data_IF_141370713710
#
_entry.id   IF_141370713710
#
_cell.length_a   1.000
_cell.length_b   1.000
_cell.length_c   1.000
_cell.angle_alpha   90.00
_cell.angle_beta   90.00
_cell.angle_gamma   90.00
#
_symmetry.space_group_name_H-M   'P 1'
#
loop_
_entity.id
_entity.type
_entity.pdbx_description
1 polymer ?
#
# COMPACT_ATOMS: atom_id res chain seq x y z
N UNK A 1 85.55 -1.94 -30.58
CA UNK A 1 84.28 -1.33 -30.28
C UNK A 1 83.20 -1.54 -30.40
N UNK A 2 82.15 -1.71 -29.11
CA UNK A 2 81.24 -2.32 -29.15
C UNK A 2 80.02 -1.89 -30.04
N UNK A 3 78.94 -2.95 -30.81
CA UNK A 3 77.74 -2.59 -30.19
C UNK A 3 76.91 -4.12 -30.47
N UNK A 4 75.84 -4.34 -30.24
CA UNK A 4 74.79 -5.52 -30.22
C UNK A 4 73.87 -5.63 -30.98
N UNK A 5 73.67 -6.80 -31.81
CA UNK A 5 72.38 -6.61 -32.24
C UNK A 5 72.03 -8.23 -31.71
N UNK A 6 70.66 -8.18 -30.90
CA UNK A 6 69.88 -9.58 -31.06
C UNK A 6 68.57 -9.07 -31.46
N UNK A 7 67.48 -10.46 -32.19
CA UNK A 7 66.28 -9.90 -32.15
C UNK A 7 65.64 -11.46 -31.64
N UNK A 8 64.94 -11.31 -30.51
CA UNK A 8 63.70 -12.28 -30.07
C UNK A 8 62.93 -12.99 -30.35
N UNK A 9 63.24 -13.88 -30.46
CA UNK A 9 62.01 -14.98 -31.48
C UNK A 9 61.08 -15.64 -30.17
N UNK A 10 59.84 -15.30 -29.61
CA UNK A 10 58.73 -15.84 -29.01
C UNK A 10 57.86 -16.98 -30.08
N UNK A 11 58.49 -18.00 -29.46
CA UNK A 11 57.29 -19.38 -30.12
C UNK A 11 56.30 -19.17 -28.85
N UNK A 12 54.76 -19.22 -28.84
CA UNK A 12 54.23 -20.07 -27.72
C UNK A 12 52.75 -20.22 -28.78
N UNK A 13 52.80 -21.56 -29.06
CA UNK A 13 51.75 -22.41 -29.79
C UNK A 13 51.13 -23.08 -28.47
N UNK A 14 50.39 -22.12 -27.58
CA UNK A 14 49.35 -22.90 -26.90
C UNK A 14 48.33 -23.31 -27.58
N UNK A 15 48.45 -24.81 -27.50
CA UNK A 15 46.92 -25.61 -28.36
C UNK A 15 45.94 -25.19 -27.90
N UNK A 16 44.61 -24.72 -28.81
CA UNK A 16 43.60 -24.96 -28.96
C UNK A 16 42.62 -25.50 -27.32
N UNK A 17 43.09 -26.73 -27.38
CA UNK A 17 42.94 -28.09 -26.92
C UNK A 17 43.09 -27.42 -24.83
N UNK A 18 44.30 -26.84 -25.14
CA UNK A 18 44.29 -26.90 -23.11
C UNK A 18 43.19 -25.70 -23.20
N UNK A 19 43.26 -24.51 -23.97
CA UNK A 19 42.32 -23.41 -23.92
C UNK A 19 40.72 -24.10 -23.85
N UNK A 20 40.17 -25.00 -24.42
CA UNK A 20 38.93 -25.22 -24.37
C UNK A 20 38.84 -26.33 -23.32
N UNK A 21 39.88 -27.05 -22.27
CA UNK A 21 39.92 -27.70 -20.93
C UNK A 21 40.16 -26.94 -20.02
N UNK A 22 40.87 -25.64 -20.05
CA UNK A 22 40.87 -23.85 -19.25
C UNK A 22 39.40 -23.63 -18.89
N UNK A 23 38.32 -23.85 -20.26
CA UNK A 23 37.11 -23.43 -20.42
C UNK A 23 36.40 -23.75 -19.44
N UNK A 24 36.41 -25.04 -19.83
CA UNK A 24 35.23 -26.50 -18.92
C UNK A 24 35.54 -26.67 -17.65
N UNK A 25 36.97 -26.45 -17.08
CA UNK A 25 37.28 -26.35 -15.55
C UNK A 25 37.00 -25.19 -15.08
N UNK A 26 36.98 -23.91 -15.75
CA UNK A 26 36.53 -22.73 -15.31
C UNK A 26 34.80 -22.49 -15.36
N UNK A 27 34.53 -23.65 -15.97
CA UNK A 27 32.92 -23.43 -16.00
C UNK A 27 32.38 -24.28 -15.21
N UNK A 28 33.13 -25.43 -14.48
CA UNK A 28 32.73 -26.34 -13.84
C UNK A 28 33.01 -26.11 -12.57
N UNK A 29 33.96 -24.77 -12.12
CA UNK A 29 34.09 -24.82 -11.21
C UNK A 29 33.40 -23.34 -10.61
N UNK A 30 32.84 -22.44 -11.77
CA UNK A 30 31.63 -21.61 -11.24
C UNK A 30 30.40 -21.60 -10.81
N UNK A 31 30.13 -22.86 -11.09
CA UNK A 31 28.97 -23.90 -11.29
C UNK A 31 29.01 -24.48 -9.88
N UNK A 32 30.10 -24.78 -9.51
CA UNK A 32 30.23 -25.61 -7.84
C UNK A 32 30.50 -24.20 -6.60
N UNK A 33 30.65 -22.95 -7.46
CA UNK A 33 30.94 -21.70 -6.47
C UNK A 33 29.44 -21.32 -6.23
N UNK A 34 28.45 -21.93 -7.21
CA UNK A 34 26.85 -21.33 -7.60
C UNK A 34 26.30 -21.83 -6.19
N UNK A 35 26.62 -23.09 -5.69
CA UNK A 35 25.97 -23.76 -4.56
C UNK A 35 26.07 -23.39 -2.97
N UNK A 36 26.98 -22.30 -2.38
CA UNK A 36 27.56 -22.39 -1.38
C UNK A 36 26.91 -21.35 -1.07
N UNK A 37 25.99 -20.32 -1.64
CA UNK A 37 25.07 -19.20 -1.21
C UNK A 37 23.02 -19.10 -1.23
N UNK A 38 23.28 -20.73 -0.24
CA UNK A 38 22.12 -20.89 0.29
C UNK A 38 22.28 -21.56 1.86
N UNK A 39 22.58 -21.03 2.96
CA UNK A 39 22.61 -20.82 3.70
C UNK A 39 21.69 -19.45 4.48
N UNK A 40 21.21 -18.45 3.87
CA UNK A 40 20.39 -17.79 5.06
C UNK A 40 19.63 -18.45 5.60
N UNK A 41 19.56 -19.34 6.19
CA UNK A 41 19.15 -19.91 7.71
C UNK A 41 17.24 -19.81 7.55
N UNK A 42 16.99 -20.83 7.00
CA UNK A 42 15.50 -21.54 7.55
C UNK A 42 15.73 -21.79 8.85
N UNK A 43 15.50 -21.25 9.85
CA UNK A 43 16.04 -21.63 11.32
C UNK A 43 14.44 -21.18 11.69
N UNK A 44 13.90 -22.32 11.55
CA UNK A 44 12.57 -22.49 12.69
C UNK A 44 12.65 -22.91 13.93
N UNK A 45 12.67 -21.53 14.65
CA UNK A 45 12.33 -21.79 16.13
C UNK A 45 11.45 -20.77 16.77
N UNK A 46 10.18 -21.77 17.29
CA UNK A 46 9.17 -21.50 18.13
C UNK A 46 10.16 -20.62 19.61
N UNK A 47 9.97 -19.55 19.56
CA UNK A 47 10.50 -18.62 20.98
C UNK A 47 8.87 -17.41 20.54
N UNK A 48 8.08 -18.19 21.61
CA UNK A 48 6.80 -16.87 22.30
C UNK A 48 7.63 -15.96 23.22
N UNK A 49 7.37 -14.59 22.96
CA UNK A 49 8.20 -13.63 24.17
C UNK A 49 7.32 -12.76 23.45
N UNK A 50 6.15 -11.78 24.15
CA UNK A 50 5.19 -10.64 23.50
C UNK A 50 5.92 -9.75 22.83
N UNK A 51 6.19 -9.49 21.64
CA UNK A 51 6.24 -8.56 20.72
C UNK A 51 5.83 -8.54 19.57
N UNK A 52 6.02 -6.96 18.35
CA UNK A 52 4.98 -6.61 17.91
C UNK A 52 4.37 -7.91 16.91
N UNK A 53 2.89 -7.55 16.54
CA UNK A 53 2.15 -8.74 15.61
C UNK A 53 2.51 -8.31 14.23
N UNK A 54 2.84 -9.85 13.94
CA UNK A 54 2.43 -10.17 12.28
C UNK A 54 2.63 -9.27 10.98
N UNK A 55 3.17 -7.97 11.35
CA UNK A 55 3.47 -7.34 9.99
C UNK A 55 4.60 -8.20 8.88
N UNK A 56 5.32 -9.24 9.47
CA UNK A 56 5.84 -10.08 8.51
C UNK A 56 5.04 -11.37 7.66
N UNK A 57 3.68 -11.79 7.92
CA UNK A 57 2.67 -12.13 7.30
C UNK A 57 1.42 -12.21 6.53
N UNK A 58 1.01 -10.61 6.90
CA UNK A 58 0.29 -10.16 5.97
C UNK A 58 -0.06 -8.98 4.83
N UNK A 59 -0.19 -10.17 4.31
CA UNK A 59 -0.66 -9.61 2.58
C UNK A 59 -1.69 -9.35 1.98
N UNK A 60 -1.66 -7.55 2.47
CA UNK A 60 -3.14 -7.13 1.95
C UNK A 60 -2.46 -6.67 0.29
N UNK A 61 -3.65 -6.04 -0.05
CA UNK A 61 -3.29 -5.55 -1.98
C UNK A 61 -2.45 -4.42 -2.02
N UNK A 62 -2.15 -3.52 -2.65
CA UNK A 62 -1.49 -2.65 -3.15
C UNK A 62 -3.06 -1.59 -3.11
N UNK A 63 -2.60 0.00 -2.52
CA UNK A 63 -3.52 0.72 -2.63
C UNK A 63 -3.06 1.95 -3.14
N UNK A 64 -3.62 2.85 -3.87
CA UNK A 64 -3.22 4.39 -4.62
C UNK A 64 -3.81 5.26 -4.20
N UNK A 65 -3.59 5.66 -3.21
CA UNK A 65 -4.95 6.93 -2.63
C UNK A 65 -4.20 8.54 -1.79
N UNK A 66 -3.53 8.98 -3.33
CA UNK A 66 -2.81 10.34 -2.73
C UNK A 66 -3.38 11.44 -1.81
N UNK A 67 -3.11 11.66 -0.79
CA UNK A 67 -3.40 13.06 -0.03
C UNK A 67 -3.05 14.05 -0.03
N UNK A 68 -3.24 14.83 0.71
CA UNK A 68 -2.33 16.23 0.52
C UNK A 68 -1.86 16.68 2.18
N UNK A 69 -1.70 15.52 2.80
CA UNK A 69 -1.22 15.40 4.22
C UNK A 69 0.05 15.55 3.84
N UNK A 70 0.73 15.56 5.76
CA UNK A 70 2.31 15.05 5.41
C UNK A 70 2.79 13.67 4.38
N UNK A 71 3.60 13.77 3.35
CA UNK A 71 4.10 12.85 2.87
C UNK A 71 5.04 11.64 3.17
N UNK A 72 5.16 11.85 4.74
CA UNK A 72 5.65 10.98 5.87
C UNK A 72 4.41 9.90 6.22
N UNK A 73 3.21 10.15 5.65
CA UNK A 73 2.00 9.40 6.20
C UNK A 73 1.34 8.40 4.93
N UNK A 74 1.58 9.01 4.21
CA UNK A 74 1.39 8.65 2.81
C UNK A 74 1.09 6.72 2.80
N UNK A 75 1.94 6.47 2.98
CA UNK A 75 2.11 4.95 2.99
C UNK A 75 1.17 3.82 4.27
N UNK A 76 1.22 4.75 5.33
CA UNK A 76 0.24 4.48 6.74
C UNK A 76 -1.20 4.72 6.02
N UNK A 77 -1.30 5.34 5.58
CA UNK A 77 -2.42 6.15 4.96
C UNK A 77 -3.11 4.74 4.24
N UNK A 78 -2.40 4.82 2.95
CA UNK A 78 -3.30 3.65 2.09
C UNK A 78 -2.83 1.99 3.07
N UNK A 79 -1.75 1.58 3.73
CA UNK A 79 -1.95 0.79 4.43
C UNK A 79 -3.49 0.68 4.96
N UNK A 80 -4.12 1.59 5.68
CA UNK A 80 -5.36 1.76 6.46
C UNK A 80 -6.29 1.63 5.56
N UNK A 81 -6.15 2.38 4.37
CA UNK A 81 -7.35 1.67 3.28
C UNK A 81 -7.48 0.21 2.84
N UNK A 82 -5.95 -0.65 2.49
CA UNK A 82 -6.44 -1.54 2.29
C UNK A 82 -6.60 -2.23 3.38
N UNK A 83 -6.72 -2.31 5.14
CA UNK A 83 -7.29 -2.59 6.09
C UNK A 83 -8.47 -2.61 5.75
N UNK A 84 -9.13 -1.66 5.44
CA UNK A 84 -10.54 -1.02 5.27
C UNK A 84 -10.93 -1.88 4.43
N UNK A 85 -10.74 -2.08 3.16
CA UNK A 85 -11.41 -3.05 2.23
C UNK A 85 -11.60 -4.63 2.55
N UNK A 86 -10.18 -4.56 3.53
CA UNK A 86 -10.52 -6.08 4.05
C UNK A 86 -11.23 -6.38 4.66
N UNK A 87 -11.95 -5.14 4.65
CA UNK A 87 -12.43 -4.93 6.42
C UNK A 87 -12.24 -5.49 7.71
N UNK A 88 -11.41 -5.34 8.02
CA UNK A 88 -10.16 -4.98 9.41
C UNK A 88 -9.94 -3.88 9.67
N UNK A 89 -11.40 -3.55 10.08
CA UNK A 89 -11.43 -2.14 10.67
C UNK A 89 -10.84 -1.32 12.24
N UNK A 90 -10.63 -2.23 13.63
CA UNK A 90 -10.01 -1.68 14.63
C UNK A 90 -8.64 -1.49 14.22
N UNK A 91 -8.34 -2.55 12.91
CA UNK A 91 -6.51 -2.35 12.65
C UNK A 91 -6.43 -0.92 11.68
N UNK A 92 -7.45 -0.52 10.51
CA UNK A 92 -7.94 0.56 9.92
C UNK A 92 -7.50 2.07 10.41
N UNK A 93 -8.42 1.71 11.57
CA UNK A 93 -8.53 2.46 12.88
C UNK A 93 -7.37 2.84 13.45
N UNK A 94 -6.34 1.97 14.00
CA UNK A 94 -5.11 2.05 14.20
C UNK A 94 -4.28 2.85 13.28
N UNK A 95 -4.21 2.64 11.92
CA UNK A 95 -3.43 3.66 11.30
C UNK A 95 -3.84 4.47 10.91
N UNK A 96 -5.29 4.96 11.04
CA UNK A 96 -5.77 6.01 10.89
C UNK A 96 -5.44 7.46 12.29
N UNK A 97 -5.47 6.72 13.14
CA UNK A 97 -5.32 7.42 14.05
C UNK A 97 -3.74 7.74 14.37
N UNK A 98 -3.01 6.40 14.22
CA UNK A 98 -1.46 6.97 14.07
C UNK A 98 -0.99 8.31 12.98
N UNK A 99 -1.66 8.19 11.69
CA UNK A 99 -1.94 9.08 10.52
C UNK A 99 -2.30 10.68 11.41
N UNK A 100 -3.29 10.49 12.18
CA UNK A 100 -3.82 11.87 12.73
C UNK A 100 -3.36 12.38 13.90
N UNK A 101 -2.09 11.49 14.62
CA UNK A 101 -1.39 11.46 15.18
C UNK A 101 0.07 12.64 14.79
N UNK A 102 0.29 11.87 13.82
CA UNK A 102 1.73 12.39 12.79
C UNK A 102 0.97 13.34 11.99
N UNK A 103 0.32 13.68 11.79
CA UNK A 103 -0.18 15.19 11.12
C UNK A 103 -1.90 15.73 11.28
N UNK A 104 -2.05 16.61 12.33
CA UNK A 104 -3.15 16.91 12.78
C UNK A 104 -3.88 17.72 11.95
N UNK A 105 -3.49 18.07 11.15
CA UNK A 105 -4.06 19.30 9.50
C UNK A 105 -4.27 18.13 8.85
N UNK A 106 -4.53 16.57 9.16
CA UNK A 106 -4.96 16.11 8.05
C UNK A 106 -6.16 15.79 7.89
N UNK A 107 -6.76 16.44 7.20
CA UNK A 107 -8.48 16.14 6.91
C UNK A 107 -9.06 14.63 6.41
N UNK A 108 -8.19 13.72 5.93
CA UNK A 108 -8.52 12.98 5.22
C UNK A 108 -8.05 11.56 6.39
N UNK A 109 -7.18 12.09 7.50
CA UNK A 109 -7.09 11.19 8.73
C UNK A 109 -8.64 11.47 9.17
N UNK A 110 -8.95 12.41 9.40
CA UNK A 110 -10.57 12.66 10.24
C UNK A 110 -12.01 11.71 9.07
N UNK A 111 -11.33 12.10 8.38
CA UNK A 111 -12.31 11.04 6.78
C UNK A 111 -11.87 10.05 7.12
N UNK A 112 -11.02 9.25 7.13
CA UNK A 112 -10.50 7.94 6.97
C UNK A 112 -11.45 6.98 8.50
N UNK A 113 -11.10 7.79 9.99
CA UNK A 113 -11.05 7.56 11.04
C UNK A 113 -12.45 7.22 10.91
N UNK A 114 -13.39 8.43 10.61
CA UNK A 114 -14.57 8.13 10.37
C UNK A 114 -15.48 7.04 9.61
N UNK A 115 -14.97 6.79 8.28
CA UNK A 115 -14.95 5.75 7.50
C UNK A 115 -14.82 4.34 8.09
N UNK A 116 -14.01 4.16 9.41
CA UNK A 116 -13.84 3.23 10.09
C UNK A 116 -14.89 2.35 11.09
N UNK A 117 -16.23 3.28 11.13
CA UNK A 117 -17.35 3.38 11.62
C UNK A 117 -18.56 3.03 10.88
N UNK A 118 -18.36 3.06 9.39
CA UNK A 118 -19.54 1.76 8.57
C UNK A 118 -19.40 1.09 7.96
N UNK A 119 -19.77 -0.19 9.07
CA UNK A 119 -19.63 -1.56 8.94
C UNK A 119 -20.67 -2.29 8.26
N UNK A 120 -21.33 -2.32 6.98
CA UNK A 120 -22.44 -3.10 6.49
C UNK A 120 -22.43 -4.07 6.37
N UNK A 121 -21.26 -5.14 6.26
CA UNK A 121 -21.47 -6.38 6.29
C UNK A 121 -21.35 -6.92 8.19
N UNK A 122 -21.50 -6.19 8.73
CA UNK A 122 -21.54 -6.59 10.38
C UNK A 122 -22.32 -6.32 11.28
N UNK A 123 -22.26 -5.07 11.87
CA UNK A 123 -23.49 -4.71 12.71
C UNK A 123 -24.06 -3.14 12.21
N UNK A 124 -23.57 -3.01 11.31
CA UNK A 124 -23.75 -1.44 10.62
C UNK A 124 -23.10 -0.21 11.02
N UNK A 125 -24.00 0.42 11.43
CA UNK A 125 -23.93 1.82 11.72
C UNK A 125 -25.24 2.43 12.98
N UNK A 126 -24.78 1.81 14.63
CA UNK A 126 -25.31 2.30 15.18
C UNK A 126 -24.89 3.35 15.66
N UNK A 127 -25.94 4.26 16.43
CA UNK A 127 -26.03 5.44 17.38
C UNK A 127 -24.94 6.03 17.58
N UNK A 128 -24.53 5.53 18.56
CA UNK A 128 -23.24 5.76 19.74
C UNK A 128 -22.13 5.72 18.31
N UNK A 129 -22.19 4.57 17.54
CA UNK A 129 -20.76 4.81 16.52
C UNK A 129 -21.17 6.12 15.38
N UNK A 130 -22.03 6.11 15.39
CA UNK A 130 -22.44 7.32 13.86
C UNK A 130 -22.04 8.58 14.91
N UNK A 131 -22.34 8.93 16.34
CA UNK A 131 -21.76 10.24 16.56
C UNK A 131 -20.03 9.94 16.41
N UNK A 132 -19.76 8.82 17.19
CA UNK A 132 -18.20 8.96 16.63
C UNK A 132 -17.88 9.11 15.09
N UNK A 133 -18.31 8.66 14.28
CA UNK A 133 -18.39 9.20 12.74
C UNK A 133 -18.82 10.84 12.30
N UNK A 134 -19.80 11.25 12.76
CA UNK A 134 -20.01 12.12 13.12
C UNK A 134 -19.01 13.58 13.29
N UNK A 135 -18.58 13.22 14.55
CA UNK A 135 -17.54 13.99 15.30
C UNK A 135 -16.35 14.23 14.63
N UNK A 136 -15.85 13.04 13.94
CA UNK A 136 -14.85 12.71 12.93
C UNK A 136 -14.77 13.44 11.82
N UNK A 137 -15.91 13.23 11.42
CA UNK A 137 -16.22 14.05 9.42
C UNK A 137 -16.21 15.70 9.77
N UNK A 138 -17.11 15.85 11.06
CA UNK A 138 -16.85 17.40 11.14
C UNK A 138 -15.44 18.29 11.19
N UNK A 139 -14.56 17.25 11.79
CA UNK A 139 -13.05 17.69 12.56
C UNK A 139 -12.46 17.63 11.21
N UNK A 140 -13.06 17.10 9.83
CA UNK A 140 -12.13 16.60 8.95
C UNK A 140 -13.17 18.00 7.96
N UNK A 141 -14.12 18.60 8.06
CA UNK A 141 -14.32 19.67 7.41
C UNK A 141 -14.16 20.90 7.69
N UNK A 142 -14.03 20.97 9.11
CA UNK A 142 -13.02 22.00 10.23
C UNK A 142 -11.38 22.20 9.46
N UNK A 143 -11.39 21.36 8.79
CA UNK A 143 -9.51 21.09 8.34
C UNK A 143 -9.48 21.71 6.74
N UNK A 144 -10.41 22.29 6.35
CA UNK A 144 -10.37 23.21 5.15
C UNK A 144 -9.43 21.73 3.89
N UNK A 145 -10.37 20.37 3.59
CA UNK A 145 -9.15 19.69 2.42
C UNK A 145 -8.76 20.38 1.48
N UNK A 146 -7.79 20.71 0.70
CA UNK A 146 -7.21 21.15 0.06
C UNK A 146 -7.42 21.04 -1.61
N UNK A 147 -7.64 19.84 -1.87
CA UNK A 147 -8.02 19.27 -2.91
C UNK A 147 -9.58 19.17 -3.26
N UNK A 148 -10.37 19.10 -4.67
CA UNK A 148 -11.34 18.72 -4.61
C UNK A 148 -12.30 17.31 -4.50
N UNK A 149 -11.10 16.51 -4.78
CA UNK A 149 -11.52 15.03 -4.57
C UNK A 149 -11.53 14.65 -3.16
N UNK A 150 -10.42 15.83 -2.26
CA UNK A 150 -10.51 15.34 -1.00
C UNK A 150 -12.03 15.70 -0.39
N UNK A 151 -12.70 16.94 -0.45
CA UNK A 151 -13.27 17.42 -0.44
C UNK A 151 -14.68 16.74 -1.15
N UNK A 152 -15.09 16.10 -1.80
CA UNK A 152 -16.18 15.52 -2.40
C UNK A 152 -16.32 14.51 -1.34
N UNK A 153 -14.62 13.63 -1.19
CA UNK A 153 -15.07 12.63 -0.24
C UNK A 153 -15.20 12.67 0.90
N UNK A 154 -15.08 13.92 1.96
CA UNK A 154 -15.63 14.58 3.16
C UNK A 154 -16.97 14.34 3.13
N UNK A 155 -17.53 15.43 1.85
CA UNK A 155 -18.86 15.92 2.01
C UNK A 155 -19.71 14.73 1.51
N UNK A 156 -18.92 13.58 0.94
CA UNK A 156 -20.24 12.56 0.73
C UNK A 156 -20.19 11.56 2.02
N UNK A 157 -19.36 11.61 2.52
CA UNK A 157 -19.08 10.93 4.09
C UNK A 157 -20.34 11.47 5.23
N UNK A 158 -20.21 13.08 4.84
CA UNK A 158 -20.53 13.72 6.11
C UNK A 158 -21.98 13.41 5.58
N UNK A 159 -22.59 13.82 4.73
CA UNK A 159 -24.03 14.29 3.86
C UNK A 159 -24.62 12.47 4.19
N UNK A 160 -24.00 11.12 4.39
CA UNK A 160 -24.47 9.83 5.06
C UNK A 160 -24.70 9.77 6.60
N UNK A 161 -23.44 10.56 6.90
CA UNK A 161 -23.18 10.62 8.85
C UNK A 161 -24.56 11.14 9.15
N UNK A 162 -24.90 12.50 8.92
CA UNK A 162 -25.57 13.35 9.35
C UNK A 162 -27.06 13.41 8.55
N UNK A 163 -27.37 12.15 7.44
CA UNK A 163 -28.37 12.23 7.32
C UNK A 163 -29.27 11.24 8.01
N UNK A 164 -30.52 11.44 7.64
CA UNK A 164 -31.44 10.01 8.15
C UNK A 164 -31.33 8.53 8.05
N UNK A 165 -31.30 7.81 9.35
CA UNK A 165 -31.05 6.34 8.97
C UNK A 165 -31.61 5.67 7.28
N UNK A 166 -32.85 6.28 7.54
CA UNK A 166 -34.40 5.22 6.33
C UNK A 166 -33.89 6.37 5.04
N UNK A 167 -33.27 7.14 4.88
CA UNK A 167 -32.70 7.82 3.42
C UNK A 167 -31.35 7.07 3.36
N UNK A 168 -30.76 6.74 3.90
CA UNK A 168 -29.27 5.98 3.41
C UNK A 168 -29.57 4.31 3.35
N UNK A 169 -30.38 3.52 3.59
CA UNK A 169 -30.90 2.38 2.93
C UNK A 169 -32.66 2.82 1.84
N UNK A 170 -32.09 3.70 1.52
CA UNK A 170 -33.16 4.16 0.48
C UNK A 170 -32.95 3.32 -0.69
N UNK A 171 -33.06 1.90 -1.03
CA UNK A 171 -33.47 1.83 -3.03
C UNK A 171 -33.83 2.52 -3.69
N UNK A 172 -33.49 3.19 -4.40
CA UNK A 172 -34.73 4.14 -5.21
C UNK A 172 -35.39 3.05 -5.55
N UNK A 173 -36.69 3.75 -5.23
CA UNK A 173 -37.94 3.25 -5.62
C UNK A 173 -38.74 2.93 -7.23
N UNK A 174 -37.85 3.80 -7.66
CA UNK A 174 -37.45 4.13 -9.08
C UNK A 174 -36.30 4.27 -9.61
N UNK A 175 -35.58 2.88 -10.46
CA UNK A 175 -34.31 3.15 -10.90
C UNK A 175 -35.03 3.82 -12.51
N UNK A 176 -34.09 4.71 -12.71
CA UNK A 176 -34.49 5.43 -14.20
C UNK A 176 -34.06 4.36 -14.99
N UNK A 177 -35.26 4.47 -16.50
CA UNK A 177 -34.08 3.71 -17.39
C UNK A 177 -33.02 3.86 -17.98
N UNK A 178 -32.23 3.18 -18.48
CA UNK A 178 -31.04 3.22 -18.85
C UNK A 178 -31.23 4.71 -19.45
N UNK A 179 -31.33 4.79 -20.65
CA UNK A 179 -31.45 5.84 -21.26
C UNK A 179 -31.74 7.68 -20.63
N UNK A 180 -32.35 7.47 -19.67
CA UNK A 180 -32.26 8.74 -18.89
C UNK A 180 -31.47 8.69 -17.35
N UNK A 181 -30.49 7.96 -17.49
CA UNK A 181 -29.31 7.87 -16.59
C UNK A 181 -28.29 8.79 -17.40
N UNK A 182 -27.75 8.12 -18.51
CA UNK A 182 -27.31 9.02 -19.83
C UNK A 182 -27.30 10.60 -19.95
N UNK A 183 -28.69 10.65 -19.55
CA UNK A 183 -29.05 12.39 -19.81
C UNK A 183 -29.04 13.16 -18.16
N UNK A 184 -28.91 12.20 -17.30
CA UNK A 184 -28.52 13.13 -16.13
C UNK A 184 -27.22 12.65 -16.17
N UNK A 185 -26.14 11.69 -16.44
CA UNK A 185 -24.74 12.08 -16.44
C UNK A 185 -24.33 13.32 -17.47
N UNK A 186 -24.92 13.72 -18.08
CA UNK A 186 -24.70 14.69 -19.47
C UNK A 186 -24.43 15.95 -19.08
N UNK A 187 -25.71 16.07 -18.18
CA UNK A 187 -25.88 17.29 -16.99
C UNK A 187 -25.26 17.69 -16.14
N UNK A 188 -24.12 16.67 -15.60
CA UNK A 188 -23.27 16.58 -14.10
C UNK A 188 -21.95 17.20 -14.54
N UNK A 189 -21.97 17.20 -16.04
CA UNK A 189 -20.45 17.71 -16.66
C UNK A 189 -20.52 19.09 -17.45
#
# INVERSE_FOLDING_TARGET
MSMLALPISISSAISLDKMKKLFCVFFVLALLASSTVLTAQQHHHHRTEGGPGNAALEKLGAVHMPITCAASVQTLFERGIALLHSFWYEEALKQFQSVAAADPQCAMAQWAIAMTEWRPFWDGLPDERRKVGVAEIDKAMALHPRTDREKRYIAALSSYLHGEPSQNERRPTHMPPPWELCTLLTRMT
#
